data_IF_830587180435
#
_entry.id   IF_830587180435
#
_cell.length_a   1.000
_cell.length_b   1.000
_cell.length_c   1.000
_cell.angle_alpha   90.00
_cell.angle_beta   90.00
_cell.angle_gamma   90.00
#
_symmetry.space_group_name_H-M   'P 1'
#
loop_
_entity.id
_entity.type
_entity.pdbx_description
1 polymer ?
#
# COMPACT_ATOMS: atom_id res chain seq x y z
N UNK A 1 -5.25 -68.66 31.84
CA UNK A 1 -4.04 -69.22 31.68
C UNK A 1 -3.15 -68.56 30.45
N UNK A 2 -2.00 -67.77 30.43
CA UNK A 2 -0.76 -67.62 29.78
C UNK A 2 -0.95 -65.90 29.79
N UNK A 3 0.31 -65.31 30.22
CA UNK A 3 0.86 -64.15 30.08
C UNK A 3 1.77 -64.23 29.20
N UNK A 4 1.35 -62.97 28.59
CA UNK A 4 2.26 -62.52 27.29
C UNK A 4 2.35 -61.32 27.75
N UNK A 5 3.49 -60.91 28.32
CA UNK A 5 4.46 -59.63 27.97
C UNK A 5 4.77 -59.00 26.91
N UNK A 6 4.86 -57.48 26.47
CA UNK A 6 5.25 -57.15 25.28
C UNK A 6 5.61 -55.54 25.73
N UNK A 7 6.93 -55.99 25.67
CA UNK A 7 8.70 -54.99 25.60
C UNK A 7 8.08 -53.68 24.92
N UNK A 8 7.60 -52.59 25.70
CA UNK A 8 7.76 -51.37 24.69
C UNK A 8 9.11 -50.80 24.56
N UNK A 9 9.72 -51.15 23.25
CA UNK A 9 11.16 -50.31 22.64
C UNK A 9 10.84 -48.89 22.31
N UNK A 10 11.08 -47.89 23.61
CA UNK A 10 11.45 -46.42 22.96
C UNK A 10 12.25 -46.37 22.17
N UNK A 11 12.01 -46.06 20.72
CA UNK A 11 12.95 -45.63 19.70
C UNK A 11 13.18 -44.38 19.83
N UNK A 12 14.21 -43.04 20.54
CA UNK A 12 14.38 -42.30 20.01
C UNK A 12 15.21 -41.47 18.85
N UNK A 13 14.33 -40.75 18.53
CA UNK A 13 14.55 -40.26 16.90
C UNK A 13 15.56 -38.82 16.97
N UNK A 14 16.73 -39.11 17.17
CA UNK A 14 17.46 -37.76 16.95
C UNK A 14 17.28 -37.37 15.70
N UNK A 15 16.85 -35.93 16.25
CA UNK A 15 16.73 -34.83 15.10
C UNK A 15 17.84 -34.41 15.47
N UNK A 16 18.45 -33.37 13.68
CA UNK A 16 19.65 -32.75 13.20
C UNK A 16 19.47 -31.27 13.95
N UNK A 17 20.81 -30.99 14.76
CA UNK A 17 21.10 -30.05 15.11
C UNK A 17 20.45 -28.81 14.24
N UNK A 18 19.88 -28.00 14.21
CA UNK A 18 19.46 -26.98 13.50
C UNK A 18 20.89 -26.11 13.26
N UNK A 19 21.43 -25.38 12.23
CA UNK A 19 22.11 -24.87 11.40
C UNK A 19 22.22 -23.20 11.94
N UNK A 20 23.46 -23.40 12.97
CA UNK A 20 23.54 -21.72 13.21
C UNK A 20 23.49 -20.70 11.90
N UNK A 21 22.00 -19.93 11.69
CA UNK A 21 22.27 -19.38 10.72
C UNK A 21 22.97 -17.71 10.96
N UNK A 22 23.92 -17.55 10.31
CA UNK A 22 24.74 -16.46 9.55
C UNK A 22 24.15 -15.36 10.56
N UNK A 23 24.41 -14.45 11.04
CA UNK A 23 23.67 -13.21 11.42
C UNK A 23 24.33 -12.22 10.30
N UNK A 24 23.16 -11.80 9.67
CA UNK A 24 23.42 -10.66 8.18
C UNK A 24 23.79 -9.63 9.26
N UNK A 25 24.38 -8.73 8.70
CA UNK A 25 25.10 -7.17 9.00
C UNK A 25 24.07 -6.55 9.35
N UNK A 26 23.83 -6.28 10.60
CA UNK A 26 22.76 -5.14 10.98
C UNK A 26 22.51 -4.17 10.43
N UNK A 27 21.80 -3.65 9.79
CA UNK A 27 21.40 -1.94 9.24
C UNK A 27 21.53 -1.37 10.44
N UNK A 28 22.15 0.13 10.31
CA UNK A 28 22.10 0.92 11.55
C UNK A 28 20.34 1.47 11.84
N UNK A 29 20.08 1.21 12.67
CA UNK A 29 18.90 1.47 12.83
C UNK A 29 18.97 3.17 13.53
N UNK A 30 17.42 4.15 12.50
CA UNK A 30 17.44 5.13 12.92
C UNK A 30 16.49 6.06 13.71
N UNK A 31 16.14 4.78 15.21
CA UNK A 31 15.09 5.04 15.89
C UNK A 31 15.61 4.66 17.54
N UNK A 32 16.97 4.87 17.83
CA UNK A 32 17.01 4.77 18.97
C UNK A 32 18.51 5.39 19.35
N UNK A 33 18.05 6.31 20.40
CA UNK A 33 19.21 7.09 21.39
C UNK A 33 19.62 5.67 22.14
N UNK A 34 20.73 5.54 21.87
CA UNK A 34 20.96 5.03 23.15
C UNK A 34 21.09 6.22 24.34
N UNK A 35 20.63 6.50 25.17
CA UNK A 35 20.67 7.77 26.66
C UNK A 35 22.16 8.00 26.91
N UNK A 36 22.57 9.33 25.55
CA UNK A 36 23.10 9.90 26.22
C UNK A 36 22.67 11.53 26.20
N UNK A 37 22.88 12.13 27.27
CA UNK A 37 21.98 12.92 27.92
C UNK A 37 23.01 14.31 26.94
N UNK A 38 22.22 14.62 26.15
CA UNK A 38 21.83 15.68 25.26
C UNK A 38 20.07 15.98 25.19
N UNK A 39 19.61 16.96 25.82
CA UNK A 39 18.10 17.43 25.89
C UNK A 39 18.44 18.24 24.25
N UNK A 40 17.91 16.84 23.16
CA UNK A 40 17.18 17.49 22.33
C UNK A 40 15.94 17.80 22.60
N UNK A 41 15.79 19.15 22.65
CA UNK A 41 14.46 19.90 22.41
C UNK A 41 13.87 19.15 21.50
N UNK A 42 12.61 17.48 21.69
CA UNK A 42 11.94 17.39 20.40
C UNK A 42 10.86 18.30 19.99
N UNK A 43 10.75 18.81 19.13
CA UNK A 43 10.43 20.09 18.40
C UNK A 43 8.97 19.86 19.17
N UNK A 44 8.28 21.03 19.41
CA UNK A 44 6.28 20.82 19.90
C UNK A 44 5.97 20.38 18.55
N UNK A 45 5.83 19.03 18.30
CA UNK A 45 4.54 18.72 16.98
C UNK A 45 3.28 18.38 17.90
N UNK A 46 2.42 19.26 17.59
CA UNK A 46 1.35 19.01 17.88
C UNK A 46 0.55 18.42 17.03
N UNK A 47 -0.01 17.03 17.06
CA UNK A 47 -1.38 16.67 16.65
C UNK A 47 -2.69 16.49 16.86
N UNK A 48 -3.54 16.24 16.55
CA UNK A 48 -5.15 16.40 17.06
C UNK A 48 -5.93 15.39 15.88
N UNK A 49 -6.83 14.06 16.56
CA UNK A 49 -7.43 13.90 15.69
C UNK A 49 -8.87 14.82 15.58
N UNK A 50 -9.00 15.16 14.49
CA UNK A 50 -10.37 16.49 14.17
C UNK A 50 -11.68 15.99 13.65
N UNK A 51 -11.46 14.70 13.16
CA UNK A 51 -12.92 13.86 13.09
C UNK A 51 -12.88 12.49 12.96
N UNK A 52 -14.08 12.16 12.77
CA UNK A 52 -13.82 10.50 12.71
C UNK A 52 -15.47 10.22 11.38
N UNK A 53 -14.76 9.95 10.67
CA UNK A 53 -15.79 9.81 9.50
C UNK A 53 -16.31 8.04 9.67
N UNK A 54 -17.63 7.96 9.74
CA UNK A 54 -18.39 6.48 9.73
C UNK A 54 -19.32 6.23 8.59
N UNK A 55 -19.39 5.22 8.28
CA UNK A 55 -20.66 5.17 7.19
C UNK A 55 -20.27 3.12 6.84
N UNK A 56 -18.96 2.91 6.93
CA UNK A 56 -18.77 1.64 6.07
C UNK A 56 -19.19 0.42 7.20
N UNK A 57 -19.53 -0.45 6.91
CA UNK A 57 -19.69 -1.62 7.77
C UNK A 57 -18.43 -2.36 7.92
N UNK A 58 -17.59 -2.52 7.37
CA UNK A 58 -16.68 -3.69 7.60
C UNK A 58 -15.50 -2.43 7.46
N UNK A 59 -14.06 -2.96 7.59
CA UNK A 59 -13.21 -2.45 7.28
C UNK A 59 -12.69 -1.76 6.44
N UNK A 60 -12.11 -0.07 6.50
CA UNK A 60 -11.56 -0.05 5.58
C UNK A 60 -10.27 -0.21 4.76
N UNK A 61 -9.83 -0.69 3.83
CA UNK A 61 -8.44 -1.29 2.72
C UNK A 61 -7.41 0.21 2.19
N UNK A 62 -8.53 1.02 1.35
CA UNK A 62 -7.96 1.99 0.87
C UNK A 62 -8.26 3.35 0.82
N UNK A 63 -7.31 4.42 1.08
CA UNK A 63 -7.91 5.79 0.60
C UNK A 63 -7.42 6.60 -0.05
N UNK A 64 -7.73 7.11 -1.10
CA UNK A 64 -7.24 8.50 -1.85
C UNK A 64 -7.79 9.44 -2.52
N UNK A 65 -6.67 10.80 -2.39
CA UNK A 65 -7.45 11.87 -2.22
C UNK A 65 -7.31 12.67 -3.65
N UNK A 66 -8.39 13.61 -4.08
CA UNK A 66 -8.05 14.23 -5.55
C UNK A 66 -8.86 15.14 -5.20
N UNK A 67 -8.57 16.36 -5.15
CA UNK A 67 -9.16 17.53 -5.33
C UNK A 67 -9.82 18.13 -3.81
N UNK A 68 -10.83 18.46 -3.77
CA UNK A 68 -12.18 18.42 -2.37
C UNK A 68 -12.29 17.02 -2.34
N UNK A 69 -12.04 15.91 -2.56
CA UNK A 69 -12.48 14.52 -1.94
C UNK A 69 -11.84 13.91 -1.83
N UNK A 70 -11.94 12.79 -0.76
CA UNK A 70 -11.37 11.72 -0.55
C UNK A 70 -12.56 10.83 -0.35
N UNK A 71 -11.58 9.80 -1.21
CA UNK A 71 -12.52 8.19 -1.43
C UNK A 71 -11.91 7.37 -0.49
N UNK A 72 -13.13 6.52 -0.03
CA UNK A 72 -12.58 5.02 1.17
C UNK A 72 -13.17 4.34 -0.30
N UNK A 73 -12.71 3.07 0.00
CA UNK A 73 -12.54 1.33 -0.71
C UNK A 73 -12.74 0.75 0.58
N UNK A 74 -13.65 -0.20 1.02
CA UNK A 74 -13.81 -1.33 2.09
C UNK A 74 -14.32 -2.81 1.45
N UNK A 75 -14.01 -3.83 2.73
CA UNK A 75 -14.52 -4.68 2.54
C UNK A 75 -15.82 -5.00 2.35
N UNK A 76 -16.59 -4.11 2.62
CA UNK A 76 -18.09 -3.71 1.98
C UNK A 76 -18.47 -4.12 0.74
N UNK A 77 -16.96 -3.59 -0.04
CA UNK A 77 -17.72 -3.59 -1.71
C UNK A 77 -17.87 -2.17 -1.57
N UNK A 78 -17.61 -1.18 -0.60
CA UNK A 78 -18.65 0.13 -1.68
C UNK A 78 -17.46 0.80 -1.98
N UNK A 79 -17.60 1.62 -2.16
CA UNK A 79 -16.55 2.96 -2.48
C UNK A 79 -17.34 4.53 -1.63
N UNK A 80 -16.83 5.25 -1.31
CA UNK A 80 -17.46 6.62 -0.51
C UNK A 80 -16.84 7.75 -0.85
N UNK A 81 -16.86 8.89 -0.84
CA UNK A 81 -17.00 10.09 -1.29
C UNK A 81 -16.87 11.11 0.07
N UNK A 82 -16.31 11.56 0.44
CA UNK A 82 -16.17 12.40 1.82
C UNK A 82 -15.44 13.71 1.08
N UNK A 83 -16.66 14.62 1.28
CA UNK A 83 -16.16 16.26 0.95
C UNK A 83 -14.89 16.96 2.43
N UNK A 84 -13.84 17.13 1.49
CA UNK A 84 -12.57 17.66 3.04
C UNK A 84 -12.90 18.84 3.37
N UNK A 85 -14.47 20.01 2.59
CA UNK A 85 -14.51 21.26 3.11
C UNK A 85 -15.25 21.03 5.00
N UNK A 86 -15.75 20.04 4.84
CA UNK A 86 -16.67 20.00 5.63
C UNK A 86 -15.83 19.23 7.36
N UNK A 87 -14.73 18.86 6.69
CA UNK A 87 -14.35 18.32 8.19
C UNK A 87 -13.65 18.83 9.33
N UNK A 88 -13.67 20.76 9.25
CA UNK A 88 -13.27 21.32 10.33
C UNK A 88 -14.23 22.22 10.39
N UNK A 89 -16.08 22.00 10.28
CA UNK A 89 -16.90 22.58 11.01
C UNK A 89 -17.04 21.58 12.11
N UNK A 90 -16.91 22.80 13.36
CA UNK A 90 -16.87 22.03 14.79
C UNK A 90 -18.28 21.66 14.85
N UNK A 91 -19.59 21.75 14.26
CA UNK A 91 -20.78 21.49 14.67
C UNK A 91 -21.53 20.04 14.12
N UNK A 92 -20.95 19.29 13.50
CA UNK A 92 -21.37 18.40 12.98
C UNK A 92 -20.24 17.17 13.20
N UNK A 93 -20.46 16.33 14.63
CA UNK A 93 -19.46 15.35 15.00
C UNK A 93 -20.19 13.94 14.58
N UNK A 94 -21.13 13.57 13.88
CA UNK A 94 -21.31 12.86 13.06
C UNK A 94 -22.10 13.21 11.27
N UNK A 95 -20.88 13.17 10.48
CA UNK A 95 -21.14 13.27 9.21
C UNK A 95 -22.28 11.62 9.02
N UNK A 96 -23.66 11.50 8.83
CA UNK A 96 -24.12 10.49 8.56
C UNK A 96 -24.71 11.13 7.20
N UNK A 97 -23.56 10.66 6.10
CA UNK A 97 -24.05 11.00 4.59
C UNK A 97 -23.92 9.68 3.87
N UNK A 98 -25.07 9.39 2.97
CA UNK A 98 -25.40 8.63 2.18
C UNK A 98 -24.13 8.39 1.40
N UNK A 99 -23.01 8.90 1.09
CA UNK A 99 -21.90 9.36 0.08
C UNK A 99 -21.72 7.87 -0.21
N UNK A 100 -22.38 6.96 -0.36
CA UNK A 100 -21.79 5.75 -1.43
C UNK A 100 -22.01 5.97 -3.07
N UNK A 101 -20.84 5.95 -3.62
CA UNK A 101 -20.68 6.45 -4.86
C UNK A 101 -20.38 5.32 -5.67
N UNK A 102 -19.87 3.69 -5.43
CA UNK A 102 -20.19 2.99 -6.02
C UNK A 102 -19.98 1.75 -5.63
N UNK A 103 -20.78 0.96 -6.19
CA UNK A 103 -20.21 -0.51 -5.30
C UNK A 103 -19.91 -1.40 -6.15
N UNK A 104 -19.18 -2.84 -5.94
CA UNK A 104 -18.38 -3.46 -6.52
C UNK A 104 -18.86 -4.74 -5.95
N UNK A 105 -18.87 -5.64 -6.79
CA UNK A 105 -18.77 -7.75 -6.32
C UNK A 105 -18.17 -7.78 -5.46
N UNK A 106 -16.99 -7.38 -5.27
CA UNK A 106 -15.78 -8.11 -4.27
C UNK A 106 -15.20 -6.89 -3.24
N UNK A 107 -14.97 -7.28 -2.21
CA UNK A 107 -13.90 -6.20 -1.05
C UNK A 107 -13.02 -5.86 -2.30
N UNK A 108 -12.97 -4.10 -1.83
CA UNK A 108 -11.94 -3.41 -2.45
C UNK A 108 -11.05 -3.18 -1.66
N UNK A 109 -9.93 -3.56 -2.38
CA UNK A 109 -8.45 -3.46 -2.22
C UNK A 109 -7.57 -2.42 -2.21
N UNK A 110 -7.52 -1.60 -3.41
CA UNK A 110 -6.76 -0.61 -3.54
C UNK A 110 -7.58 0.08 -4.51
N UNK A 111 -7.48 1.85 -3.89
CA UNK A 111 -7.95 2.38 -4.90
C UNK A 111 -7.23 4.44 -5.92
N UNK A 112 -7.06 4.31 -7.38
CA UNK A 112 -6.21 5.40 -7.97
C UNK A 112 -7.24 6.37 -8.66
N UNK A 113 -6.94 7.47 -8.83
CA UNK A 113 -7.91 8.17 -9.54
C UNK A 113 -6.83 8.99 -10.61
N UNK A 114 -7.56 8.74 -11.62
CA UNK A 114 -7.18 9.67 -13.14
C UNK A 114 -7.99 10.74 -13.40
N UNK A 115 -7.62 12.12 -13.46
CA UNK A 115 -8.72 12.68 -13.94
C UNK A 115 -10.06 12.74 -13.38
N UNK A 116 -10.99 12.18 -14.55
CA UNK A 116 -11.83 11.92 -14.07
C UNK A 116 -12.45 10.69 -13.85
N UNK A 117 -11.90 9.24 -13.91
CA UNK A 117 -12.08 8.28 -13.91
C UNK A 117 -11.36 8.27 -12.24
N UNK A 118 -12.42 6.77 -11.83
CA UNK A 118 -12.06 6.39 -10.54
C UNK A 118 -11.26 4.66 -10.97
N UNK A 119 -9.91 4.33 -10.59
CA UNK A 119 -9.96 2.47 -10.64
C UNK A 119 -9.70 2.25 -9.37
N UNK A 120 -10.61 0.71 -9.51
CA UNK A 120 -10.96 0.22 -8.06
C UNK A 120 -10.20 -1.59 -8.31
N UNK A 121 -9.37 -1.47 -7.39
CA UNK A 121 -9.29 -3.12 -7.41
C UNK A 121 -9.87 -3.68 -6.67
N UNK A 122 -10.54 -5.20 -6.82
CA UNK A 122 -11.00 -6.01 -6.25
C UNK A 122 -10.60 -7.49 -5.78
N UNK A 123 -11.46 -7.95 -4.68
CA UNK A 123 -10.90 -9.49 -3.89
C UNK A 123 -11.34 -10.16 -5.21
N UNK A 124 -12.50 -9.86 -5.82
CA UNK A 124 -13.08 -10.72 -6.89
C UNK A 124 -12.11 -10.94 -8.06
N UNK A 125 -10.80 -10.42 -7.78
CA UNK A 125 -9.90 -10.87 -9.42
C UNK A 125 -9.55 -9.65 -10.65
N UNK A 126 -11.27 -7.92 -10.25
CA UNK A 126 -11.18 -7.36 -11.38
C UNK A 126 -10.57 -6.17 -10.94
N UNK A 127 -10.34 -5.29 -11.75
CA UNK A 127 -10.34 -4.14 -11.97
C UNK A 127 -11.40 -3.33 -12.25
N UNK A 128 -12.44 -2.54 -11.56
CA UNK A 128 -13.19 -1.66 -12.55
C UNK A 128 -12.72 0.02 -12.42
N UNK A 129 -13.25 0.19 -13.43
CA UNK A 129 -13.32 1.45 -13.67
C UNK A 129 -14.66 2.68 -13.84
N UNK A 130 -14.42 3.66 -12.92
CA UNK A 130 -15.69 4.33 -12.86
C UNK A 130 -15.65 6.09 -13.24
N UNK A 131 -16.76 6.71 -14.00
CA UNK A 131 -16.47 7.89 -13.91
C UNK A 131 -16.53 8.57 -13.06
N UNK A 132 -16.53 9.57 -12.42
CA UNK A 132 -16.48 10.77 -11.59
C UNK A 132 -17.10 11.86 -12.17
N UNK A 133 -18.51 11.56 -11.70
CA UNK A 133 -19.61 12.51 -12.11
C UNK A 133 -19.21 13.80 -11.17
N UNK A 134 -19.10 15.08 -11.72
CA UNK A 134 -18.90 16.36 -11.02
C UNK A 134 -20.91 17.21 -11.31
N UNK A 135 -21.49 16.65 -11.35
CA UNK A 135 -22.90 17.47 -11.21
C UNK A 135 -22.88 18.46 -9.89
N UNK A 136 -22.62 19.70 -10.15
CA UNK A 136 -21.98 20.40 -9.15
C UNK A 136 -23.85 20.61 -8.74
N UNK A 137 -24.73 20.25 -9.18
CA UNK A 137 -26.70 20.52 -8.63
C UNK A 137 -26.94 19.19 -7.99
N UNK A 138 -26.46 18.55 -7.74
CA UNK A 138 -26.71 17.74 -6.63
C UNK A 138 -25.45 17.10 -5.66
N UNK A 139 -25.56 17.05 -4.63
CA UNK A 139 -24.67 16.61 -3.47
C UNK A 139 -24.43 14.97 -3.11
N UNK A 140 -25.20 14.69 -4.37
CA UNK A 140 -25.24 13.07 -4.41
C UNK A 140 -24.34 12.93 -5.85
N UNK A 141 -22.87 12.71 -5.28
CA UNK A 141 -22.03 12.10 -6.24
C UNK A 141 -22.14 10.64 -6.82
N UNK A 142 -22.92 10.13 -7.34
CA UNK A 142 -22.90 8.77 -8.14
C UNK A 142 -21.54 8.81 -9.26
N UNK A 143 -21.19 7.88 -9.32
CA UNK A 143 -20.58 6.95 -10.29
C UNK A 143 -20.37 6.50 -10.79
N UNK A 144 -20.70 6.19 -12.47
CA UNK A 144 -20.83 5.66 -13.20
C UNK A 144 -19.86 4.57 -13.53
N UNK A 145 -20.14 3.07 -13.68
CA UNK A 145 -19.45 1.87 -14.12
C UNK A 145 -19.20 2.31 -15.64
N UNK A 146 -17.77 2.70 -16.03
CA UNK A 146 -16.94 2.93 -17.30
C UNK A 146 -16.59 1.33 -18.24
N UNK A 147 -15.99 0.46 -17.24
CA UNK A 147 -15.07 -0.76 -17.39
C UNK A 147 -14.64 -1.45 -16.23
N UNK A 148 -14.78 -2.83 -16.70
CA UNK A 148 -14.11 -3.88 -15.82
C UNK A 148 -13.25 -4.80 -17.04
N UNK A 149 -11.85 -4.79 -16.18
CA UNK A 149 -10.55 -5.19 -16.65
C UNK A 149 -10.58 -6.69 -15.91
N UNK A 150 -9.87 -7.63 -17.04
CA UNK A 150 -9.99 -7.27 -18.27
C UNK A 150 -11.27 -7.21 -18.97
N UNK A 151 -10.90 -5.70 -19.89
CA UNK A 151 -12.25 -5.96 -21.39
C UNK A 151 -12.81 -6.77 -21.41
N UNK A 152 -14.36 -6.96 -22.34
CA UNK A 152 -14.93 -7.74 -23.19
C UNK A 152 -13.73 -8.30 -24.05
N UNK A 153 -13.38 -6.90 -24.74
CA UNK A 153 -12.51 -7.02 -25.82
C UNK A 153 -10.95 -8.05 -25.67
N UNK A 154 -10.40 -7.99 -24.33
CA UNK A 154 -9.33 -8.57 -24.15
C UNK A 154 -9.79 -10.08 -23.97
N UNK A 155 -10.84 -9.96 -23.51
CA UNK A 155 -11.39 -11.67 -23.22
C UNK A 155 -11.56 -12.49 -24.92
N UNK A 156 -12.24 -11.65 -24.96
CA UNK A 156 -12.96 -12.37 -26.57
C UNK A 156 -11.67 -12.54 -27.32
N UNK A 157 -10.46 -11.73 -27.87
CA UNK A 157 -9.22 -11.84 -28.22
C UNK A 157 -8.58 -13.32 -28.15
N UNK A 158 -8.36 -13.19 -26.77
CA UNK A 158 -7.81 -14.00 -26.16
C UNK A 158 -8.16 -15.29 -25.45
N UNK A 159 -9.36 -15.85 -25.94
CA UNK A 159 -10.23 -17.35 -25.92
C UNK A 159 -9.79 -17.97 -26.69
N UNK A 160 -9.44 -17.44 -28.08
CA UNK A 160 -9.42 -18.52 -29.22
C UNK A 160 -7.70 -18.78 -29.77
N UNK A 161 -7.21 -18.46 -28.86
CA UNK A 161 -5.53 -18.82 -29.01
C UNK A 161 -5.14 -19.73 -27.87
N UNK A 162 -5.17 -20.70 -28.01
CA UNK A 162 -4.17 -21.72 -26.89
C UNK A 162 -2.76 -21.58 -26.29
N UNK A 163 -2.25 -20.77 -26.98
CA UNK A 163 -1.12 -19.92 -25.97
C UNK A 163 -1.26 -19.32 -25.41
N UNK A 164 -2.76 -18.66 -25.28
CA UNK A 164 -2.77 -17.53 -24.05
C UNK A 164 -3.95 -18.45 -23.08
N UNK A 165 -3.91 -19.36 -22.53
CA UNK A 165 -4.26 -20.22 -21.89
C UNK A 165 -3.11 -20.22 -20.78
N UNK A 166 -3.49 -19.93 -19.23
CA UNK A 166 -2.62 -20.41 -17.98
C UNK A 166 -3.50 -20.97 -17.59
N UNK A 167 -2.98 -21.83 -17.08
CA UNK A 167 -3.27 -23.10 -16.20
C UNK A 167 -3.26 -22.48 -14.69
N UNK A 168 -4.45 -22.45 -13.79
CA UNK A 168 -4.00 -21.68 -12.67
C UNK A 168 -3.98 -22.93 -11.29
N UNK A 169 -5.05 -24.13 -11.56
CA UNK A 169 -5.00 -25.03 -10.65
C UNK A 169 -5.57 -26.42 -11.71
N UNK A 170 -5.43 -27.56 -11.54
CA UNK A 170 -5.35 -28.80 -11.70
C UNK A 170 -6.27 -28.60 -12.93
N UNK A 171 -7.42 -28.23 -12.89
CA UNK A 171 -8.83 -28.38 -13.56
C UNK A 171 -9.22 -26.86 -13.85
N UNK A 172 -8.97 -25.71 -13.74
CA UNK A 172 -9.18 -24.30 -13.48
C UNK A 172 -7.87 -23.22 -14.85
N UNK A 173 -8.17 -23.19 -16.13
CA UNK A 173 -7.26 -22.41 -16.94
C UNK A 173 -8.16 -20.96 -17.37
N UNK A 174 -7.33 -19.92 -17.18
CA UNK A 174 -7.82 -18.29 -18.02
C UNK A 174 -6.81 -18.28 -18.90
N UNK A 175 -7.23 -16.70 -19.70
CA UNK A 175 -6.62 -16.33 -19.99
C UNK A 175 -5.16 -15.69 -19.34
N UNK A 176 -4.58 -15.01 -19.90
CA UNK A 176 -3.01 -14.69 -19.16
C UNK A 176 -3.55 -13.35 -18.78
N UNK A 177 -4.46 -12.32 -18.99
CA UNK A 177 -5.12 -11.02 -19.23
C UNK A 177 -5.44 -10.82 -17.74
N UNK A 178 -5.99 -12.27 -17.20
CA UNK A 178 -6.83 -12.48 -16.47
C UNK A 178 -5.83 -12.40 -15.12
N UNK A 179 -6.44 -11.52 -13.78
CA UNK A 179 -5.56 -11.78 -12.33
C UNK A 179 -6.64 -13.19 -11.97
N UNK A 180 -5.68 -13.98 -11.64
CA UNK A 180 -6.12 -15.58 -10.60
C UNK A 180 -6.43 -15.23 -9.69
N UNK A 181 -6.13 -14.35 -8.55
CA UNK A 181 -6.73 -13.85 -7.32
C UNK A 181 -6.99 -12.84 -7.25
N UNK A 182 -6.99 -12.02 -5.82
CA UNK A 182 -7.31 -10.52 -5.26
C UNK A 182 -6.03 -9.80 -5.72
N UNK A 183 -6.78 -8.44 -6.85
CA UNK A 183 -6.09 -7.61 -7.08
C UNK A 183 -5.48 -6.70 -5.96
N UNK A 184 -4.11 -6.93 -5.64
CA UNK A 184 -3.41 -6.49 -4.30
C UNK A 184 -3.57 -4.92 -4.16
N UNK A 185 -2.55 -4.21 -4.89
CA UNK A 185 -2.57 -2.64 -5.39
C UNK A 185 -2.64 -2.49 -6.78
N UNK A 186 -2.62 -0.81 -6.62
CA UNK A 186 -2.89 -0.33 -7.83
C UNK A 186 -1.86 0.93 -7.88
N UNK A 187 -1.36 0.58 -9.07
CA UNK A 187 -0.39 2.08 -9.15
C UNK A 187 -0.21 2.73 -10.75
N UNK A 188 -0.04 4.18 -10.87
CA UNK A 188 0.21 5.08 -12.28
C UNK A 188 0.92 5.22 -12.75
N UNK A 189 1.47 5.14 -13.71
CA UNK A 189 2.70 6.01 -14.11
C UNK A 189 2.72 7.01 -14.51
N UNK A 190 4.27 7.87 -13.90
CA UNK A 190 4.04 9.51 -13.77
C UNK A 190 3.13 10.32 -14.85
N UNK A 191 3.25 9.57 -16.33
CA UNK A 191 2.61 10.39 -17.08
C UNK A 191 1.23 9.97 -17.53
N UNK A 192 0.75 8.90 -16.31
CA UNK A 192 -0.99 8.11 -16.36
C UNK A 192 -1.06 7.86 -17.29
N UNK A 193 -0.22 7.10 -18.39
CA UNK A 193 -0.53 7.28 -19.59
C UNK A 193 -0.94 4.70 -19.17
N UNK A 194 -0.17 4.15 -18.17
CA UNK A 194 -0.20 3.41 -17.61
C UNK A 194 -0.72 3.27 -15.85
N UNK A 195 -1.48 1.72 -15.89
CA UNK A 195 -2.12 1.60 -14.56
C UNK A 195 -1.55 0.24 -14.59
N UNK A 196 -0.22 -0.11 -13.53
CA UNK A 196 -0.05 -1.13 -13.06
C UNK A 196 -0.75 -1.56 -11.96
N UNK A 197 -0.96 -2.86 -12.27
CA UNK A 197 -1.86 -3.55 -11.12
C UNK A 197 -0.55 -5.23 -10.50
N UNK A 198 -1.20 -5.42 -9.75
CA UNK A 198 -0.42 -6.19 -8.51
C UNK A 198 -1.42 -7.31 -8.40
N UNK A 199 -0.79 -8.51 -7.99
CA UNK A 199 -2.06 -9.44 -7.01
C UNK A 199 -1.50 -10.77 -6.47
N UNK A 200 -2.12 -11.43 -5.44
CA UNK A 200 -1.91 -12.44 -4.53
C UNK A 200 -1.20 -14.02 -5.74
N UNK A 201 -1.64 -13.90 -6.67
CA UNK A 201 -1.68 -14.61 -7.75
C UNK A 201 -0.40 -14.57 -8.73
N UNK A 202 0.58 -13.97 -7.68
CA UNK A 202 1.81 -13.54 -8.07
C UNK A 202 2.54 -12.64 -9.77
N UNK A 203 1.17 -12.25 -9.93
CA UNK A 203 1.71 -11.61 -11.50
C UNK A 203 1.73 -9.82 -11.04
N UNK A 204 2.48 -9.37 -12.27
CA UNK A 204 2.14 -7.86 -12.12
C UNK A 204 1.60 -7.73 -13.79
N UNK A 205 0.53 -6.96 -14.17
CA UNK A 205 0.07 -6.30 -15.21
C UNK A 205 -0.18 -5.20 -15.59
N UNK A 206 0.32 -4.91 -16.87
CA UNK A 206 0.11 -3.42 -17.02
C UNK A 206 -0.46 -3.07 -18.36
N UNK A 207 -1.93 -1.93 -17.69
CA UNK A 207 -2.64 -1.92 -18.62
C UNK A 207 -2.66 -0.30 -19.18
N UNK A 208 -3.21 0.03 -20.50
CA UNK A 208 -3.60 1.65 -20.75
C UNK A 208 -4.70 2.21 -20.35
N UNK A 209 -4.42 3.53 -19.96
CA UNK A 209 -5.44 4.14 -19.19
C UNK A 209 -6.66 4.71 -20.23
N UNK A 210 -6.15 4.71 -21.08
CA UNK A 210 -7.16 5.43 -22.24
C UNK A 210 -8.31 4.18 -22.72
N UNK A 211 -7.86 3.26 -23.28
CA UNK A 211 -8.39 2.39 -23.61
C UNK A 211 -9.08 1.13 -22.92
N UNK A 212 -7.92 1.15 -21.82
CA UNK A 212 -8.41 -0.32 -20.68
C UNK A 212 -7.67 -1.34 -21.04
N UNK A 213 -6.93 -1.43 -21.89
CA UNK A 213 -6.02 -2.52 -22.75
C UNK A 213 -5.35 -3.28 -21.76
N UNK A 214 -5.34 -4.61 -21.78
CA UNK A 214 -3.83 -5.10 -21.04
C UNK A 214 -2.78 -5.26 -22.46
N UNK A 215 -1.38 -4.35 -21.84
CA UNK A 215 -0.66 -4.37 -22.58
C UNK A 215 0.33 -5.43 -22.41
N UNK A 216 0.43 -5.74 -21.00
CA UNK A 216 1.89 -6.87 -20.88
C UNK A 216 1.19 -7.43 -19.36
N UNK A 217 1.38 -9.37 -18.96
CA UNK A 217 1.26 -9.68 -17.88
C UNK A 217 2.61 -9.94 -17.69
N UNK A 218 2.99 -9.69 -16.63
CA UNK A 218 4.37 -10.85 -15.80
C UNK A 218 4.17 -12.08 -15.24
N UNK A 219 3.90 -12.92 -14.96
CA UNK A 219 3.87 -13.98 -14.75
C UNK A 219 5.06 -14.79 -13.87
N UNK A 220 4.70 -14.78 -12.65
CA UNK A 220 5.66 -15.38 -11.24
C UNK A 220 6.60 -13.93 -11.31
N UNK A 221 6.34 -12.92 -11.19
CA UNK A 221 6.80 -12.04 -10.73
C UNK A 221 7.61 -11.98 -9.42
N UNK A 222 6.83 -12.51 -9.07
CA UNK A 222 7.44 -13.10 -7.30
C UNK A 222 7.06 -14.67 -7.14
N UNK A 223 7.67 -14.88 -5.75
CA UNK A 223 7.50 -16.53 -5.44
C UNK A 223 6.24 -16.71 -4.52
N UNK A 224 6.02 -15.22 -3.80
CA UNK A 224 4.33 -15.26 -3.43
C UNK A 224 3.96 -14.15 -3.79
N UNK A 225 2.32 -13.74 -2.75
CA UNK A 225 1.53 -13.13 -2.70
C UNK A 225 2.38 -11.58 -3.10
N UNK A 226 2.23 -10.94 -4.06
CA UNK A 226 2.60 -9.82 -4.56
C UNK A 226 1.58 -8.57 -3.57
N UNK A 227 1.94 -7.77 -2.75
CA UNK A 227 1.43 -6.91 -1.26
C UNK A 227 1.11 -5.39 -2.59
N UNK A 228 2.06 -4.88 -2.66
CA UNK A 228 2.42 -3.63 -2.76
C UNK A 228 2.88 -3.08 -4.39
N UNK A 229 2.44 -2.18 -4.59
CA UNK A 229 2.73 -1.68 -6.12
C UNK A 229 3.54 -0.25 -5.88
N UNK A 230 4.25 0.26 -6.51
CA UNK A 230 4.75 1.98 -6.40
C UNK A 230 5.42 2.47 -7.39
N UNK A 231 4.78 3.46 -8.73
CA UNK A 231 5.72 3.55 -9.54
C UNK A 231 6.70 5.01 -9.81
N UNK A 232 7.88 5.46 -10.04
CA UNK A 232 8.72 6.60 -9.81
C UNK A 232 8.62 7.13 -10.88
N UNK A 233 9.54 8.23 -11.18
CA UNK A 233 9.00 9.92 -12.35
C UNK A 233 10.10 8.84 -13.54
N UNK A 234 11.13 8.18 -13.10
CA UNK A 234 11.61 7.56 -14.27
C UNK A 234 11.48 6.11 -14.73
N UNK A 235 10.19 5.92 -14.81
CA UNK A 235 9.75 4.99 -15.54
C UNK A 235 9.79 3.56 -14.36
N UNK A 236 10.32 3.79 -13.65
CA UNK A 236 11.02 2.47 -12.53
C UNK A 236 9.73 2.10 -11.96
N UNK A 237 9.47 0.59 -11.96
CA UNK A 237 7.93 0.10 -11.11
C UNK A 237 8.12 -0.55 -10.07
N UNK A 238 8.02 -0.88 -8.73
CA UNK A 238 8.91 -1.41 -7.23
C UNK A 238 7.41 -2.40 -7.08
N UNK A 239 7.71 -3.83 -7.00
CA UNK A 239 6.60 -4.55 -5.86
C UNK A 239 7.08 -5.21 -5.08
N UNK A 240 6.35 -4.80 -4.36
CA UNK A 240 6.51 -5.72 -2.88
C UNK A 240 5.88 -6.93 -1.96
N UNK A 241 6.41 -7.85 -2.04
CA UNK A 241 5.42 -9.16 -2.08
C UNK A 241 5.84 -10.12 -0.41
N UNK A 242 5.15 -10.32 -0.39
CA UNK A 242 5.38 -11.57 1.14
C UNK A 242 6.82 -12.53 0.83
N UNK A 243 6.76 -13.14 -0.31
CA UNK A 243 8.69 -13.39 -0.37
C UNK A 243 9.24 -12.72 0.37
N UNK A 244 9.46 -11.18 1.29
CA UNK A 244 9.85 -10.72 1.74
C UNK A 244 11.30 -9.51 0.41
N UNK A 245 10.91 -9.87 -0.80
CA UNK A 245 11.43 -9.06 -1.38
C UNK A 245 10.43 -7.92 -2.16
N UNK A 246 11.82 -7.04 -2.70
CA UNK A 246 11.17 -5.49 -3.63
C UNK A 246 11.97 -6.14 -4.64
N UNK A 247 11.30 -6.26 -5.85
CA UNK A 247 11.48 -6.17 -7.35
C UNK A 247 11.42 -5.08 -8.10
N UNK A 248 12.31 -4.63 -8.47
CA UNK A 248 12.18 -3.18 -9.57
C UNK A 248 12.62 -3.60 -11.51
N UNK A 249 11.09 -3.19 -12.22
CA UNK A 249 11.20 -3.01 -13.37
C UNK A 249 11.51 -2.22 -13.87
N UNK A 250 12.07 -2.28 -15.22
CA UNK A 250 12.21 -1.00 -16.02
C UNK A 250 11.51 -1.28 -17.52
N UNK A 251 11.16 0.07 -18.03
CA UNK A 251 10.29 -0.57 -19.22
C UNK A 251 11.57 -0.05 -20.62
N UNK A 252 11.90 -1.29 -20.96
CA UNK A 252 13.30 -0.79 -22.18
C UNK A 252 12.66 -0.39 -23.56
N UNK A 253 12.14 0.51 -23.51
CA UNK A 253 11.58 0.74 -24.88
C UNK A 253 10.56 0.16 -25.69
N UNK A 254 10.88 -1.08 -25.65
CA UNK A 254 9.85 -2.18 -26.81
C UNK A 254 8.77 -2.50 -25.91
N UNK A 255 8.06 -1.33 -24.94
CA UNK A 255 6.76 -2.19 -24.25
C UNK A 255 7.01 -2.84 -23.12
N UNK A 256 7.95 -3.53 -22.98
CA UNK A 256 8.45 -4.65 -21.74
C UNK A 256 8.62 -4.42 -20.99
N UNK A 257 8.64 -4.98 -19.49
CA UNK A 257 9.09 -4.61 -18.69
C UNK A 257 10.18 -5.90 -18.05
N UNK A 258 11.52 -5.25 -17.67
CA UNK A 258 12.53 -6.49 -17.44
C UNK A 258 12.61 -6.37 -15.63
N UNK A 259 12.95 -7.14 -15.10
CA UNK A 259 13.68 -7.02 -14.15
C UNK A 259 15.20 -6.60 -13.90
N UNK A 260 15.53 -4.98 -13.16
CA UNK A 260 16.50 -5.14 -13.35
C UNK A 260 17.17 -4.97 -12.06
N UNK A 261 16.48 -5.12 -11.06
CA UNK A 261 17.22 -5.32 -9.65
C UNK A 261 16.07 -5.93 -8.46
N UNK A 262 17.01 -6.68 -7.52
CA UNK A 262 16.10 -7.62 -6.42
C UNK A 262 16.29 -6.75 -5.15
N UNK A 263 15.96 -6.22 -4.21
CA UNK A 263 15.97 -5.32 -3.16
C UNK A 263 16.01 -6.56 -1.79
N UNK A 264 16.56 -7.01 -1.12
CA UNK A 264 16.59 -7.72 -0.06
C UNK A 264 17.30 -7.27 1.08
N UNK A 265 16.39 -7.31 2.16
CA UNK A 265 16.63 -6.50 3.55
C UNK A 265 15.60 -7.02 4.58
N UNK A 266 14.38 -7.05 4.49
CA UNK A 266 13.31 -7.51 5.30
C UNK A 266 13.28 -9.21 5.94
N UNK A 267 13.58 -9.12 6.79
CA UNK A 267 13.03 -10.55 7.41
C UNK A 267 11.89 -11.40 7.48
N UNK A 268 10.93 -10.14 6.73
CA UNK A 268 9.68 -11.25 6.44
C UNK A 268 8.77 -10.02 5.16
N UNK A 269 7.44 -10.66 5.35
CA UNK A 269 6.40 -10.07 3.91
C UNK A 269 6.41 -8.49 4.02
N UNK A 270 6.74 -7.77 3.08
CA UNK A 270 6.35 -6.65 2.35
C UNK A 270 4.85 -6.45 2.13
N UNK A 271 4.36 -5.12 2.85
CA UNK A 271 3.25 -5.39 2.86
C UNK A 271 3.00 -3.54 2.10
N UNK A 272 3.62 -2.30 2.06
CA UNK A 272 3.59 -1.11 1.61
C UNK A 272 5.18 -0.75 1.09
N UNK A 273 4.63 0.16 -0.12
CA UNK A 273 5.88 0.85 -0.63
C UNK A 273 5.21 1.93 -0.59
N UNK A 274 6.16 3.14 -0.33
CA UNK A 274 5.86 4.20 -0.71
C UNK A 274 7.12 5.30 -1.39
N UNK A 275 6.96 6.31 -2.02
CA UNK A 275 8.02 6.91 -2.87
C UNK A 275 8.07 7.95 -2.69
N UNK A 276 9.29 8.78 -1.88
CA UNK A 276 9.06 10.55 -1.92
C UNK A 276 8.99 11.34 -3.32
N UNK A 277 8.45 12.52 -3.08
CA UNK A 277 7.84 12.78 -4.28
C UNK A 277 8.78 13.35 -5.30
N UNK A 278 10.15 13.28 -5.18
CA UNK A 278 11.00 12.95 -6.84
C UNK A 278 11.15 11.47 -6.96
N UNK A 279 11.11 11.01 -6.23
CA UNK A 279 11.30 9.38 -6.21
C UNK A 279 12.53 8.80 -6.37
N UNK A 280 13.74 9.72 -5.60
CA UNK A 280 14.73 9.34 -5.09
C UNK A 280 15.17 8.05 -3.88
N UNK A 281 13.84 8.30 -3.53
CA UNK A 281 13.89 7.61 -2.07
C UNK A 281 12.86 6.83 -2.29
N UNK A 282 12.62 5.10 -1.78
CA UNK A 282 11.52 4.51 -1.66
C UNK A 282 11.54 4.18 -0.34
N UNK A 283 10.86 3.67 0.25
CA UNK A 283 10.26 2.76 1.91
C UNK A 283 9.78 1.94 1.78
N UNK A 284 9.71 0.92 2.02
CA UNK A 284 9.37 -0.38 2.45
C UNK A 284 8.78 -0.54 3.61
N UNK A 285 7.54 -1.20 4.12
CA UNK A 285 7.02 -1.35 5.49
C UNK A 285 6.71 -2.97 5.52
N UNK A 286 6.85 -3.68 6.49
CA UNK A 286 7.12 -5.28 6.48
C UNK A 286 6.46 -5.79 7.79
N UNK A 287 6.00 -6.67 7.36
CA UNK A 287 5.62 -7.77 8.72
C UNK A 287 6.62 -7.64 10.05
N UNK A 288 7.97 -7.49 9.63
CA UNK A 288 9.02 -7.55 10.40
C UNK A 288 9.14 -6.01 11.45
N UNK A 289 8.31 -5.33 11.12
CA UNK A 289 7.80 -4.20 12.19
C UNK A 289 8.81 -3.12 12.17
N UNK A 290 9.47 -2.74 10.84
CA UNK A 290 10.59 -1.98 10.31
C UNK A 290 9.60 -1.93 8.67
N UNK A 291 10.62 -0.45 8.40
CA UNK A 291 10.31 0.39 7.75
C UNK A 291 12.06 0.84 6.95
N UNK A 292 12.28 0.11 5.83
CA UNK A 292 13.73 -0.12 5.19
C UNK A 292 13.50 1.43 4.53
N UNK A 293 14.61 2.41 4.31
CA UNK A 293 14.91 3.25 3.34
C UNK A 293 15.76 2.90 2.28
N UNK A 294 15.57 3.22 1.29
CA UNK A 294 16.03 2.77 -0.06
C UNK A 294 16.60 4.25 -0.49
N UNK A 295 17.72 4.14 -1.23
CA UNK A 295 18.33 5.00 -1.98
C UNK A 295 18.67 4.88 -3.12
N UNK A 296 18.54 6.06 -4.68
CA UNK A 296 19.13 5.50 -5.50
C UNK A 296 20.64 5.62 -5.32
N UNK A 297 21.69 4.63 -6.11
CA UNK A 297 22.75 4.61 -5.89
C UNK A 297 23.35 5.60 -6.89
N UNK A 298 24.19 6.71 -6.50
CA UNK A 298 24.34 7.46 -7.08
C UNK A 298 25.86 6.95 -8.13
N UNK A 299 26.18 6.02 -8.13
CA UNK A 299 27.37 5.31 -8.19
C UNK A 299 26.87 5.05 -9.97
N UNK A 300 25.98 5.21 -10.42
CA UNK A 300 25.74 4.56 -11.78
C UNK A 300 25.48 3.30 -11.44
N UNK A 301 24.94 2.52 -10.87
CA UNK A 301 24.23 1.37 -11.01
C UNK A 301 22.51 1.46 -11.31
N UNK A 302 22.03 0.98 -12.01
CA UNK A 302 20.64 1.19 -12.02
C UNK A 302 19.72 0.74 -11.12
N UNK A 303 20.04 0.53 -9.39
CA UNK A 303 19.48 -0.06 -8.63
C UNK A 303 19.49 0.94 -6.81
N UNK A 304 18.71 0.23 -5.71
CA UNK A 304 18.27 1.41 -4.79
C UNK A 304 19.36 0.27 -3.99
N UNK A 305 19.80 1.24 -2.99
CA UNK A 305 20.59 1.07 -1.79
C UNK A 305 20.11 1.44 -0.38
N UNK A 306 19.87 0.07 0.60
CA UNK A 306 19.11 0.17 1.78
C UNK A 306 20.36 0.99 2.72
N UNK A 307 19.57 2.64 3.26
CA UNK A 307 20.51 3.25 3.61
C UNK A 307 20.21 3.30 5.14
N UNK A 308 18.96 3.00 5.44
CA UNK A 308 18.38 3.16 7.13
C UNK A 308 17.23 2.28 7.43
N UNK A 309 16.94 2.63 8.97
CA UNK A 309 15.35 1.54 9.09
C UNK A 309 15.18 2.41 10.26
N UNK A 310 13.81 2.87 10.01
CA UNK A 310 13.26 2.96 10.69
C UNK A 310 12.30 2.12 11.53
N UNK A 311 12.41 2.42 13.19
CA UNK A 311 11.96 1.06 14.26
C UNK A 311 11.30 2.40 15.23
N UNK A 312 10.17 1.35 15.66
CA UNK A 312 9.34 1.64 16.69
C UNK A 312 7.70 1.62 17.16
N UNK A 313 7.67 0.80 15.76
CA UNK A 313 6.38 -0.03 15.82
C UNK A 313 6.40 -1.63 16.13
N UNK A 314 5.68 -1.61 17.07
CA UNK A 314 5.52 -3.34 17.99
C UNK A 314 4.83 -4.25 16.76
N UNK A 315 3.68 -4.17 16.22
CA UNK A 315 3.64 -4.98 15.04
C UNK A 315 3.69 -4.61 13.72
N UNK A 316 3.59 -5.44 12.61
CA UNK A 316 3.95 -5.57 11.30
C UNK A 316 3.29 -3.79 10.85
N UNK A 317 4.04 -3.50 10.30
CA UNK A 317 3.89 -2.07 9.36
C UNK A 317 2.88 -2.66 8.08
N UNK A 318 1.86 -2.04 7.94
CA UNK A 318 0.69 -2.52 7.11
C UNK A 318 0.50 -1.34 5.77
N UNK A 319 0.77 -0.16 6.15
CA UNK A 319 0.53 0.96 5.53
C UNK A 319 1.54 2.31 5.33
N UNK A 320 1.69 3.00 4.18
CA UNK A 320 2.26 4.00 4.30
C UNK A 320 2.13 5.29 3.07
N UNK A 321 2.67 6.02 3.68
CA UNK A 321 2.19 7.21 3.13
C UNK A 321 3.16 8.38 3.05
N UNK A 322 3.64 9.27 1.90
CA UNK A 322 5.29 10.18 1.98
C UNK A 322 4.07 11.52 1.59
N UNK A 323 4.04 12.71 2.31
CA UNK A 323 3.91 14.28 2.41
C UNK A 323 5.11 15.21 2.37
N UNK A 324 5.57 15.61 1.61
CA UNK A 324 6.79 16.61 1.87
C UNK A 324 7.45 15.26 2.41
N UNK A 325 8.64 15.98 3.15
CA UNK A 325 9.87 15.34 3.73
C UNK A 325 9.16 14.42 4.78
N UNK A 326 8.12 14.36 4.90
CA UNK A 326 7.28 13.00 6.41
C UNK A 326 6.90 11.73 5.77
N UNK A 327 7.23 11.04 6.61
CA UNK A 327 6.73 10.02 6.29
C UNK A 327 5.77 9.21 7.73
N UNK A 328 4.38 8.46 6.75
CA UNK A 328 3.43 8.34 7.58
C UNK A 328 3.08 6.45 7.81
N UNK A 329 3.36 6.12 8.62
CA UNK A 329 3.17 4.26 8.62
C UNK A 329 1.83 4.03 9.68
N UNK A 330 1.37 3.46 9.00
CA UNK A 330 0.52 2.87 9.74
C UNK A 330 0.34 1.05 10.06
N UNK A 331 0.41 0.58 11.41
CA UNK A 331 0.78 -0.43 12.02
C UNK A 331 -0.36 -1.38 12.42
N UNK A 332 -0.03 -2.99 12.68
CA UNK A 332 -1.18 -3.42 13.36
C UNK A 332 -0.97 -3.58 15.36
N UNK A 333 -0.08 -2.39 15.55
CA UNK A 333 -0.41 -2.08 16.75
C UNK A 333 -1.77 -0.85 17.09
N UNK A 334 -2.20 -0.88 16.25
CA UNK A 334 -3.61 0.39 15.83
C UNK A 334 -2.80 1.55 16.64
N UNK A 335 -1.32 2.00 15.69
CA UNK A 335 -0.91 3.35 16.00
C UNK A 335 -0.26 3.95 14.61
N UNK A 336 -0.49 5.45 14.49
CA UNK A 336 0.51 5.77 13.15
C UNK A 336 1.37 6.53 13.80
N UNK A 337 2.54 6.72 13.22
CA UNK A 337 3.82 7.09 13.64
C UNK A 337 4.38 7.78 12.48
N UNK A 338 4.80 9.02 12.57
CA UNK A 338 5.05 10.23 11.93
C UNK A 338 6.67 10.73 11.73
N UNK A 339 7.38 10.07 10.70
CA UNK A 339 8.63 10.17 10.79
C UNK A 339 9.37 11.41 9.80
N UNK A 340 10.26 12.14 10.35
CA UNK A 340 11.13 12.88 9.51
C UNK A 340 12.55 12.36 9.10
N UNK A 341 13.05 12.33 7.91
CA UNK A 341 14.18 11.43 7.41
C UNK A 341 15.42 12.80 6.88
N UNK A 342 15.69 13.42 7.98
CA UNK A 342 16.97 14.33 7.35
C UNK A 342 18.34 13.54 7.23
N UNK A 343 18.97 13.78 6.17
CA UNK A 343 20.42 13.30 6.36
C UNK A 343 20.55 11.62 7.22
N UNK A 344 19.80 11.01 6.12
CA UNK A 344 20.13 9.58 6.74
C UNK A 344 19.89 9.18 8.57
N UNK A 345 19.81 10.25 8.88
CA UNK A 345 18.61 10.37 10.66
C UNK A 345 17.11 10.31 10.71
N UNK A 346 16.77 9.15 10.35
CA UNK A 346 15.16 9.00 10.79
C UNK A 346 14.47 9.36 12.24
N UNK A 347 13.98 10.40 12.45
CA UNK A 347 13.25 10.59 13.95
C UNK A 347 11.81 10.18 14.18
N UNK A 348 11.14 10.16 15.26
CA UNK A 348 9.96 9.49 15.14
C UNK A 348 9.35 10.92 15.51
N UNK A 349 8.62 11.99 14.64
CA UNK A 349 8.08 13.14 15.38
C UNK A 349 6.86 13.08 16.30
N UNK A 350 6.05 11.89 15.63
CA UNK A 350 4.47 12.12 16.32
C UNK A 350 4.00 10.51 16.58
N UNK A 351 3.20 10.04 17.45
CA UNK A 351 2.78 8.47 17.66
C UNK A 351 1.30 9.37 17.88
N UNK A 352 0.56 8.69 16.66
CA UNK A 352 -1.20 9.29 16.44
C UNK A 352 -1.93 7.47 17.54
N UNK A 353 -2.29 7.73 18.31
CA UNK A 353 -3.17 6.94 19.16
C UNK A 353 -4.71 7.44 19.04
N UNK A 354 -5.69 6.49 18.84
CA UNK A 354 -6.88 5.99 19.13
C UNK A 354 -7.62 5.39 18.11
N UNK A 355 -7.36 4.75 17.77
CA UNK A 355 -7.47 3.86 16.46
C UNK A 355 -7.72 2.53 17.35
N UNK A 356 -9.15 1.64 17.19
CA UNK A 356 -8.96 0.85 17.95
C UNK A 356 -8.60 -0.63 17.14
N UNK A 357 -8.66 -0.98 16.02
CA UNK A 357 -8.15 -1.58 15.30
C UNK A 357 -6.56 -1.74 14.50
N UNK A 358 -6.14 -2.52 14.25
CA UNK A 358 -5.07 -2.05 13.14
C UNK A 358 -5.15 -0.93 12.03
N UNK A 359 -4.57 0.10 11.96
CA UNK A 359 -4.08 0.76 10.58
C UNK A 359 -4.12 0.24 9.48
N UNK A 360 -4.83 -0.14 8.10
CA UNK A 360 -4.80 -0.35 7.00
C UNK A 360 -4.66 0.20 5.85
N UNK A 361 -4.63 1.57 5.65
CA UNK A 361 -4.67 2.65 4.82
C UNK A 361 -4.11 4.06 5.34
N UNK A 362 -3.69 4.64 4.64
CA UNK A 362 -2.98 5.54 5.20
C UNK A 362 -2.78 6.75 3.78
N UNK A 363 -3.38 7.69 3.66
CA UNK A 363 -3.44 9.15 2.88
C UNK A 363 -2.94 10.23 3.40
N UNK A 364 -2.13 11.33 2.71
CA UNK A 364 -1.57 12.21 4.01
C UNK A 364 -1.35 13.57 2.62
N UNK A 365 -1.83 15.04 2.96
CA UNK A 365 -1.58 16.08 2.25
C UNK A 365 -0.96 17.23 3.15
N UNK A 366 -1.00 18.41 2.87
CA UNK A 366 -0.50 19.58 3.03
C UNK A 366 -2.23 20.54 3.26
N UNK A 367 -1.82 20.81 4.45
CA UNK A 367 -3.30 21.60 4.69
C UNK A 367 -2.86 22.69 5.03
N UNK A 368 -3.41 23.14 3.35
CA UNK A 368 -3.34 24.86 2.86
C UNK A 368 -4.56 25.75 3.80
N UNK A 369 -4.71 25.47 4.56
CA UNK A 369 -5.90 26.95 5.13
C UNK A 369 -5.07 27.12 7.11
N UNK A 370 -3.64 26.71 7.28
CA UNK A 370 -2.93 27.31 7.95
C UNK A 370 -1.76 27.62 7.50
N UNK A 371 -1.95 29.06 6.70
CA UNK A 371 -0.37 29.54 6.37
C UNK A 371 0.78 29.49 7.19
N UNK A 372 0.63 29.88 8.50
CA UNK A 372 1.65 30.05 9.24
C UNK A 372 2.69 28.98 10.02
N UNK A 373 2.12 28.38 9.83
CA UNK A 373 2.82 26.97 9.97
C UNK A 373 2.91 25.29 9.23
N UNK A 374 3.77 24.83 8.82
CA UNK A 374 3.45 23.77 8.27
C UNK A 374 2.43 22.94 8.70
N UNK A 375 1.31 22.60 8.30
CA UNK A 375 0.43 22.12 9.20
C UNK A 375 -0.19 20.73 7.89
N UNK A 376 0.04 19.32 8.10
CA UNK A 376 -0.21 18.32 7.63
C UNK A 376 -1.48 17.66 8.50
N UNK A 377 -2.47 17.12 7.17
CA UNK A 377 -3.67 16.38 7.71
C UNK A 377 -3.44 15.00 6.54
N UNK A 378 -3.47 14.01 7.65
CA UNK A 378 -3.45 12.59 7.78
C UNK A 378 -4.79 12.18 8.04
N UNK A 379 -5.06 11.03 6.54
CA UNK A 379 -6.09 10.26 6.52
C UNK A 379 -6.20 8.66 6.77
N UNK A 380 -6.67 7.92 7.83
CA UNK A 380 -6.21 6.60 8.34
C UNK A 380 -7.46 5.98 8.21
N UNK A 381 -7.43 4.63 7.71
CA UNK A 381 -8.41 3.45 7.63
C UNK A 381 -8.08 2.42 8.29
N UNK A 382 -8.81 1.64 9.51
CA UNK A 382 -8.60 0.75 10.35
C UNK A 382 -9.48 -0.47 9.87
N UNK A 383 -9.54 -1.72 10.68
CA UNK A 383 -9.97 -2.61 11.09
C UNK A 383 -11.63 -2.45 11.38
N UNK A 384 -11.81 -1.24 12.33
CA UNK A 384 -12.96 -1.23 13.11
C UNK A 384 -13.99 -0.09 12.40
N UNK A 385 -13.88 -0.12 11.06
CA UNK A 385 -14.61 0.29 9.80
C UNK A 385 -14.28 1.85 9.77
N UNK A 386 -13.93 2.91 10.92
CA UNK A 386 -13.68 4.25 11.15
C UNK A 386 -12.33 4.67 10.21
N UNK A 387 -12.99 6.09 9.44
CA UNK A 387 -11.77 6.68 9.08
C UNK A 387 -11.60 8.00 9.96
N UNK A 388 -10.43 7.97 10.49
CA UNK A 388 -9.74 9.10 11.50
C UNK A 388 -9.25 10.45 10.60
N UNK A 389 -9.37 11.49 10.74
CA UNK A 389 -8.49 12.54 10.21
C UNK A 389 -7.70 13.09 11.37
N UNK A 390 -6.46 13.52 10.61
CA UNK A 390 -5.95 14.12 11.93
C UNK A 390 -5.09 15.02 11.33
N UNK A 391 -5.22 16.49 12.28
CA UNK A 391 -4.38 17.47 11.93
C UNK A 391 -2.69 17.35 12.67
N UNK A 392 -1.49 17.36 11.69
CA UNK A 392 -0.37 17.52 12.58
C UNK A 392 0.35 18.85 12.27
N UNK A 393 0.81 19.54 13.01
CA UNK A 393 1.40 21.04 12.80
C UNK A 393 2.66 21.13 13.44
N UNK A 394 3.90 20.83 12.40
CA UNK A 394 5.09 20.84 12.28
C UNK A 394 5.93 21.99 12.65
N UNK A 395 6.08 22.39 13.41
CA UNK A 395 7.16 23.75 13.46
C UNK A 395 8.21 24.03 11.87
N UNK A 396 8.61 25.24 11.22
CA UNK A 396 9.24 25.22 10.41
C UNK A 396 10.84 25.37 10.94
N UNK A 397 11.15 25.91 12.10
CA UNK A 397 12.35 25.69 12.84
C UNK A 397 13.39 24.29 12.56
N UNK A 398 13.14 23.43 12.26
CA UNK A 398 13.28 22.59 12.63
C UNK A 398 14.31 21.99 11.24
#
# INVERSE_FOLDING_TARGET
MYDSQSHSNHHQSNLPSVCSQSSLPSIPSLSSSSQRHHQHFLPNVHHRCLTTLKGHTTYVSSLTLTGKFLYSGSSDKEIRSWKRNHLYSELDHEILCNNVVAVGKGAVKSLVVLADKLFSAHQDHKIRVWKINNNQETDQQKHTHLATLPTLGDRALNIFLPKNQVQIRRHKTCTWVHHADTVSALALSKDKSLLYSVSWDRTLKIWRTNDFKCLESISRAHDDAINAVAASSDGDVYTGSADRKIKVWRSSGEKKHSLVATLEKHSSGINALALSNDGSILYSGACDRTIVIWEKDVGGGSGMVAVGALRGHTQSVLCLAVVCDLVCSGSADKTIRVWRCDDRNGCCLAVLEGHKGPVKCLTATIDHQNPSNTSYLIYSGNLDCDIKVWQLNVPTDL
#
